data_IF_871914486917
#
_entry.id   IF_871914486917
#
_cell.length_a   1.000
_cell.length_b   1.000
_cell.length_c   1.000
_cell.angle_alpha   90.00
_cell.angle_beta   90.00
_cell.angle_gamma   90.00
#
_symmetry.space_group_name_H-M   'P 1'
#
loop_
_entity.id
_entity.type
_entity.pdbx_description
1 polymer ?
#
# COMPACT_ATOMS: atom_id res chain seq x y z
N UNK A 1 -19.45 0.59 10.03
CA UNK A 1 -18.68 1.01 8.83
C UNK A 1 -17.42 0.94 8.81
N UNK A 2 -16.83 0.80 8.22
CA UNK A 2 -15.06 0.77 8.71
C UNK A 2 -15.01 2.20 8.89
N UNK A 3 -13.68 2.14 10.20
CA UNK A 3 -12.96 3.23 10.65
C UNK A 3 -12.11 3.93 9.75
N UNK A 4 -11.85 4.91 9.16
CA UNK A 4 -10.97 5.35 8.13
C UNK A 4 -9.14 5.55 8.76
N UNK A 5 -8.36 4.92 7.75
CA UNK A 5 -6.96 5.02 8.36
C UNK A 5 -6.61 6.74 8.24
N UNK A 6 -5.70 7.23 9.00
CA UNK A 6 -5.55 8.61 9.23
C UNK A 6 -4.25 8.75 9.44
N UNK A 7 -3.33 9.75 9.02
CA UNK A 7 -1.71 10.02 9.60
C UNK A 7 -1.91 10.37 10.78
N UNK A 8 -1.22 9.61 11.62
CA UNK A 8 -0.91 9.57 13.01
C UNK A 8 0.62 9.94 13.38
N UNK A 9 0.47 11.31 14.08
CA UNK A 9 1.82 11.86 14.16
C UNK A 9 2.69 11.30 15.19
N UNK A 10 1.83 10.29 16.18
CA UNK A 10 2.38 9.53 17.48
C UNK A 10 3.16 8.56 16.59
N UNK A 11 2.28 7.57 15.82
CA UNK A 11 3.21 6.53 15.18
C UNK A 11 4.52 6.88 14.38
N UNK A 12 4.63 8.04 13.18
CA UNK A 12 5.45 8.59 12.93
C UNK A 12 7.14 8.72 13.37
N UNK A 13 6.99 8.66 15.17
CA UNK A 13 8.47 8.11 15.44
C UNK A 13 8.27 6.62 16.38
N UNK A 14 7.49 5.77 15.81
CA UNK A 14 7.60 4.33 16.83
C UNK A 14 7.92 3.20 15.92
N UNK A 15 8.44 2.87 16.51
CA UNK A 15 9.30 1.01 16.08
C UNK A 15 9.89 1.11 14.98
N UNK A 16 10.22 0.39 14.00
CA UNK A 16 11.30 0.13 12.63
C UNK A 16 10.28 0.04 11.28
N UNK A 17 10.79 1.03 10.69
CA UNK A 17 10.59 1.30 9.42
C UNK A 17 10.77 -0.05 8.06
N UNK A 18 9.97 -0.50 7.70
CA UNK A 18 9.95 -1.86 6.52
C UNK A 18 9.39 -1.04 5.45
N UNK A 19 9.66 -1.97 4.25
CA UNK A 19 9.64 -1.92 2.99
C UNK A 19 8.24 -2.76 2.64
N UNK A 20 7.59 -2.54 1.30
CA UNK A 20 7.11 -3.54 0.58
C UNK A 20 7.49 -2.90 -0.64
N UNK A 21 8.26 -4.01 -1.28
CA UNK A 21 8.29 -3.73 -2.87
C UNK A 21 7.45 -4.02 -4.29
N UNK A 22 7.83 -3.56 -5.21
CA UNK A 22 6.90 -4.09 -6.00
C UNK A 22 6.84 -5.76 -6.50
N UNK A 23 8.13 -6.17 -6.23
CA UNK A 23 8.16 -7.67 -6.03
C UNK A 23 7.92 -8.54 -5.27
N UNK A 24 7.47 -7.47 -3.94
CA UNK A 24 6.63 -8.45 -2.40
C UNK A 24 5.37 -8.51 -3.31
N UNK A 25 4.53 -7.63 -4.36
CA UNK A 25 3.27 -8.38 -4.36
C UNK A 25 3.30 -9.38 -5.10
N UNK A 26 1.94 -9.83 -4.81
CA UNK A 26 1.18 -11.13 -5.37
C UNK A 26 0.84 -10.76 -6.79
N UNK A 27 1.12 -11.56 -7.58
CA UNK A 27 0.88 -11.66 -9.53
C UNK A 27 -0.51 -12.36 -9.28
N UNK A 28 -1.93 -11.12 -9.47
CA UNK A 28 -3.32 -11.43 -9.11
C UNK A 28 -3.86 -10.70 -10.68
N UNK A 29 -4.91 -11.05 -10.70
CA UNK A 29 -5.88 -10.68 -11.97
C UNK A 29 -6.52 -9.46 -11.21
N UNK A 30 -6.54 -8.45 -11.91
CA UNK A 30 -6.92 -6.93 -11.68
C UNK A 30 -8.37 -7.26 -12.09
N UNK A 31 -9.37 -6.37 -11.37
CA UNK A 31 -10.62 -5.74 -11.79
C UNK A 31 -11.19 -4.56 -11.37
N UNK A 32 -11.94 -3.99 -12.69
CA UNK A 32 -12.13 -2.41 -12.77
C UNK A 32 -13.30 -2.55 -11.32
N UNK A 33 -12.91 -1.78 -10.79
CA UNK A 33 -14.37 -1.33 -9.48
C UNK A 33 -14.34 -2.20 -8.35
N UNK A 34 -13.04 -2.94 -8.34
CA UNK A 34 -13.13 -4.07 -7.32
C UNK A 34 -11.68 -3.87 -6.71
N UNK A 35 -11.57 -3.86 -5.51
CA UNK A 35 -10.20 -3.57 -4.52
C UNK A 35 -9.65 -5.15 -4.55
N UNK A 36 -8.31 -5.49 -5.13
CA UNK A 36 -7.93 -6.63 -5.41
C UNK A 36 -6.89 -6.69 -4.39
N UNK A 37 -6.62 -7.32 -3.32
CA UNK A 37 -5.44 -7.46 -2.41
C UNK A 37 -4.05 -8.26 -2.58
N UNK A 38 -3.66 -7.48 -3.52
CA UNK A 38 -1.94 -7.65 -3.93
C UNK A 38 -0.53 -7.51 -2.79
N UNK A 39 -0.53 -7.22 -1.41
CA UNK A 39 -0.40 -8.00 -0.51
C UNK A 39 -1.11 -8.03 0.90
N UNK A 40 -0.16 -8.53 1.60
CA UNK A 40 -0.56 -8.70 2.92
C UNK A 40 0.17 -9.53 3.96
N UNK A 41 0.11 -8.53 5.20
CA UNK A 41 0.95 -9.19 6.39
C UNK A 41 0.06 -9.48 7.96
N UNK A 42 -0.27 -10.53 7.76
CA UNK A 42 -0.82 -10.91 8.91
C UNK A 42 0.78 -9.98 10.79
N UNK A 43 -0.24 -9.96 11.56
CA UNK A 43 0.57 -9.02 12.50
C UNK A 43 0.81 -10.29 13.79
N UNK A 44 2.00 -10.33 14.17
CA UNK A 44 1.92 -11.64 15.15
C UNK A 44 1.86 -11.08 16.64
N UNK A 45 1.53 -11.64 17.26
CA UNK A 45 1.56 -12.00 19.37
C UNK A 45 2.00 -10.73 19.76
N UNK A 46 3.47 -10.25 19.44
CA UNK A 46 4.43 -9.60 19.79
C UNK A 46 4.75 -8.46 19.16
N UNK A 47 4.13 -8.33 18.27
CA UNK A 47 3.93 -6.87 17.18
C UNK A 47 2.80 -6.22 17.24
N UNK A 48 2.99 -4.68 16.91
CA UNK A 48 2.31 -3.99 16.46
C UNK A 48 1.90 -3.59 15.27
N UNK A 49 1.25 -3.32 13.79
CA UNK A 49 1.60 -2.65 12.31
C UNK A 49 1.12 -2.23 12.40
N UNK A 50 1.15 -0.94 11.71
CA UNK A 50 0.93 0.43 11.11
C UNK A 50 1.13 1.13 9.08
N UNK A 51 0.34 1.24 8.73
CA UNK A 51 0.83 1.82 7.27
C UNK A 51 1.65 2.89 7.36
N UNK A 52 2.61 2.92 6.47
CA UNK A 52 3.84 4.28 6.03
C UNK A 52 4.68 4.25 7.06
N UNK A 53 5.51 5.19 7.37
CA UNK A 53 5.99 5.71 8.21
C UNK A 53 6.87 7.23 8.68
N UNK A 54 6.70 7.56 9.79
CA UNK A 54 7.47 8.81 9.54
C UNK A 54 6.20 9.94 9.70
N UNK A 55 6.59 11.59 10.00
CA UNK A 55 5.90 12.50 9.51
C UNK A 55 5.54 12.89 8.41
N UNK A 56 4.20 13.27 8.23
CA UNK A 56 3.59 13.89 6.75
C UNK A 56 4.55 15.37 6.37
N UNK A 57 5.25 16.11 7.38
CA UNK A 57 6.24 17.24 7.25
C UNK A 57 7.26 16.73 6.07
N UNK A 58 7.18 17.30 5.39
CA UNK A 58 8.38 16.84 3.72
C UNK A 58 9.72 17.67 4.64
N UNK A 59 9.64 18.26 5.00
CA UNK A 59 11.39 18.55 5.51
C UNK A 59 11.76 17.82 6.82
N UNK A 60 11.17 16.92 6.93
CA UNK A 60 11.11 15.72 7.90
C UNK A 60 10.27 14.06 7.67
N UNK A 61 9.89 14.53 6.65
CA UNK A 61 9.65 12.89 6.29
C UNK A 61 10.74 12.27 5.55
N UNK A 62 10.46 10.27 5.88
CA UNK A 62 10.91 9.45 5.54
C UNK A 62 10.52 8.65 5.18
N UNK A 63 9.25 8.81 4.73
CA UNK A 63 7.99 7.76 3.74
C UNK A 63 7.96 8.24 2.25
N UNK A 64 9.33 8.81 1.80
CA UNK A 64 8.85 9.25 0.46
C UNK A 64 8.73 7.90 -0.72
N UNK A 65 7.80 7.60 -1.05
CA UNK A 65 7.01 6.40 -1.97
C UNK A 65 6.97 6.92 -3.87
N UNK A 66 6.93 5.79 -4.42
CA UNK A 66 6.63 5.59 -5.56
C UNK A 66 6.02 4.23 -6.10
N UNK A 67 5.41 3.82 -7.22
CA UNK A 67 4.78 2.48 -7.65
C UNK A 67 4.68 3.09 -8.97
N UNK A 68 5.10 1.63 -9.73
CA UNK A 68 4.71 1.60 -11.70
C UNK A 68 4.48 0.05 -11.48
N UNK A 69 3.25 -0.21 -11.57
CA UNK A 69 2.89 -1.56 -11.98
C UNK A 69 2.33 -1.55 -13.21
N UNK A 70 3.58 -2.63 -14.15
CA UNK A 70 2.85 -3.08 -15.51
C UNK A 70 2.07 -4.72 -15.30
N UNK A 71 1.56 -4.79 -16.51
CA UNK A 71 0.70 -5.95 -16.72
C UNK A 71 1.59 -7.05 -17.20
N UNK A 72 1.34 -8.45 -16.75
CA UNK A 72 2.62 -9.44 -17.22
C UNK A 72 2.48 -9.86 -18.61
N UNK A 73 1.42 -9.49 -19.02
CA UNK A 73 0.57 -9.98 -20.37
C UNK A 73 -0.37 -11.64 -20.45
N UNK A 74 -0.43 -12.10 -19.35
CA UNK A 74 -1.07 -13.59 -18.99
C UNK A 74 -2.56 -13.28 -19.31
N UNK A 75 -2.94 -11.63 -18.75
CA UNK A 75 -4.55 -11.57 -18.38
C UNK A 75 -4.83 -10.65 -19.82
N UNK A 76 -5.67 -9.78 -20.00
CA UNK A 76 -6.40 -8.92 -21.04
C UNK A 76 -4.95 -7.56 -21.95
N UNK A 77 -4.42 -7.94 -20.69
CA UNK A 77 -3.10 -6.69 -21.26
C UNK A 77 -1.73 -7.34 -22.46
N UNK A 78 -1.13 -6.53 -22.87
CA UNK A 78 0.24 -6.89 -23.15
C UNK A 78 1.13 -6.68 -22.23
N UNK A 79 2.17 -7.65 -22.25
CA UNK A 79 3.10 -7.74 -21.31
C UNK A 79 4.01 -6.23 -20.88
N UNK A 80 4.14 -5.25 -20.15
CA UNK A 80 4.89 -3.81 -19.96
C UNK A 80 3.67 -3.17 -20.69
N UNK A 81 2.44 -3.22 -20.47
CA UNK A 81 1.17 -2.37 -20.47
C UNK A 81 1.11 -1.65 -18.83
N UNK A 82 1.19 -0.51 -18.94
CA UNK A 82 0.63 -0.10 -17.32
C UNK A 82 -0.52 -0.09 -16.88
N UNK A 83 -0.50 -0.35 -15.80
CA UNK A 83 -1.61 -0.65 -14.82
C UNK A 83 -1.93 0.48 -14.19
N UNK A 84 -3.29 1.15 -14.15
CA UNK A 84 -4.17 2.08 -13.53
C UNK A 84 -5.72 1.89 -12.24
N UNK A 85 -5.30 2.64 -11.86
CA UNK A 85 -6.10 3.14 -10.53
C UNK A 85 -6.01 3.49 -9.53
N UNK A 86 -6.13 3.32 -8.50
CA UNK A 86 -6.01 3.82 -7.02
C UNK A 86 -5.42 2.66 -5.71
N UNK A 87 -4.43 2.92 -5.26
CA UNK A 87 -3.64 2.13 -4.73
C UNK A 87 -4.12 2.63 -3.14
N UNK A 88 -5.16 1.04 -2.83
CA UNK A 88 -5.69 1.25 -1.16
C UNK A 88 -5.19 0.73 -0.11
N UNK A 89 -4.97 1.47 1.18
CA UNK A 89 -4.25 1.17 2.27
C UNK A 89 -5.65 0.63 2.97
N UNK A 90 -5.14 -0.71 3.51
CA UNK A 90 -6.67 -1.50 4.93
C UNK A 90 -5.72 -2.28 5.65
N UNK A 91 -7.02 -2.22 7.09
CA UNK A 91 -6.04 -2.93 8.21
C UNK A 91 -7.51 -4.13 8.43
N UNK A 92 -7.27 -5.26 8.31
CA UNK A 92 -8.87 -5.97 8.22
C UNK A 92 -8.48 -7.31 9.66
N UNK A 93 -9.35 -7.96 10.15
CA UNK A 93 -9.12 -8.88 10.73
C UNK A 93 -8.07 -9.86 10.55
N UNK A 94 -8.58 -11.35 10.78
CA UNK A 94 -7.65 -12.32 10.93
C UNK A 94 -7.49 -13.12 9.91
N UNK A 95 -8.79 -13.10 9.28
CA UNK A 95 -9.74 -13.95 7.68
C UNK A 95 -9.64 -13.23 6.70
N UNK A 96 -9.25 -11.95 6.57
CA UNK A 96 -8.78 -11.08 5.62
C UNK A 96 -10.44 -10.90 5.31
N UNK A 97 -11.49 -11.11 5.58
CA UNK A 97 -13.10 -10.84 4.81
C UNK A 97 -13.74 -9.58 5.41
N UNK A 98 -13.15 -8.86 6.96
CA UNK A 98 -13.27 -7.84 7.35
C UNK A 98 -12.58 -7.01 7.21
N UNK A 99 -13.10 -5.46 6.31
CA UNK A 99 -12.14 -4.58 6.30
C UNK A 99 -12.83 -3.94 8.04
N UNK A 100 -11.54 -3.74 8.47
CA UNK A 100 -11.61 -2.74 9.77
C UNK A 100 -11.09 -1.52 10.05
N UNK A 101 -10.15 -1.24 8.72
CA UNK A 101 -9.95 0.17 8.00
C UNK A 101 -9.23 0.61 6.76
N UNK A 102 -9.96 1.68 6.43
CA UNK A 102 -9.38 1.58 4.89
C UNK A 102 -8.99 3.08 4.31
N UNK A 103 -7.90 3.41 3.76
CA UNK A 103 -7.86 4.48 2.85
C UNK A 103 -7.71 4.29 1.25
N UNK A 104 -8.22 5.23 0.39
CA UNK A 104 -7.56 5.37 -0.96
C UNK A 104 -5.98 6.40 -0.26
N UNK A 105 -5.20 5.77 -1.11
CA UNK A 105 -3.97 5.85 -0.64
C UNK A 105 -3.32 7.31 -1.39
N UNK A 106 -3.28 7.14 -2.83
CA UNK A 106 -2.81 7.74 -4.42
C UNK A 106 -3.35 6.99 -5.04
N UNK A 107 -3.03 7.59 -6.12
CA UNK A 107 -3.62 7.09 -7.76
C UNK A 107 -2.35 6.21 -8.26
N UNK A 108 -2.51 5.13 -8.70
CA UNK A 108 -1.01 4.79 -9.56
C UNK A 108 -0.68 5.59 -10.59
N UNK A 109 -1.34 6.71 -11.20
CA UNK A 109 -0.40 7.22 -12.34
C UNK A 109 0.20 8.16 -11.61
N UNK A 110 -0.02 8.97 -10.11
CA UNK A 110 0.61 9.90 -9.44
C UNK A 110 1.83 8.97 -8.82
N UNK A 111 1.62 7.98 -8.12
CA UNK A 111 2.98 7.16 -7.96
C UNK A 111 3.31 6.50 -9.25
N UNK A 112 2.93 6.72 -10.11
CA UNK A 112 4.21 6.42 -11.43
C UNK A 112 5.18 7.65 -11.28
N UNK A 113 4.52 8.98 -11.87
CA UNK A 113 5.26 10.05 -11.92
C UNK A 113 6.21 9.96 -10.88
N UNK A 114 6.00 10.24 -9.65
CA UNK A 114 6.33 10.36 -8.24
C UNK A 114 7.84 8.82 -8.48
N UNK A 115 8.27 8.04 -9.44
CA UNK A 115 9.40 7.55 -9.77
C UNK A 115 10.18 8.56 -10.43
N UNK A 116 9.94 9.56 -11.15
CA UNK A 116 10.97 10.46 -11.54
C UNK A 116 11.32 11.35 -10.87
N UNK A 117 10.48 12.11 -10.08
CA UNK A 117 11.02 13.29 -9.20
C UNK A 117 11.88 12.94 -8.33
N UNK A 118 12.70 14.23 -7.90
CA UNK A 118 13.47 14.05 -6.88
C UNK A 118 13.22 13.45 -5.55
N UNK A 119 14.23 12.58 -5.09
CA UNK A 119 13.42 11.77 -3.45
C UNK A 119 12.62 12.47 -2.98
N UNK A 120 12.91 13.97 -2.29
CA UNK A 120 12.41 14.79 -1.49
C UNK A 120 11.13 15.79 -1.75
N UNK A 121 10.50 15.34 -3.42
CA UNK A 121 9.68 15.97 -4.03
C UNK A 121 8.65 14.85 -4.34
N UNK A 122 8.69 13.21 -4.16
CA UNK A 122 7.78 12.31 -3.95
C UNK A 122 6.66 12.36 -3.15
N UNK A 123 5.58 11.67 -3.45
CA UNK A 123 4.74 11.15 -2.42
C UNK A 123 5.25 10.92 -1.13
N UNK A 124 4.60 11.34 0.00
CA UNK A 124 5.21 10.91 1.20
C UNK A 124 3.99 9.97 1.81
N UNK A 125 4.18 8.70 2.12
CA UNK A 125 3.42 7.75 3.28
C UNK A 125 3.98 8.03 4.86
N UNK A 126 3.02 8.95 4.83
CA UNK A 126 3.27 9.37 6.46
C UNK A 126 2.60 7.97 7.29
N UNK A 127 3.28 8.04 8.57
CA UNK A 127 2.33 6.84 9.73
C UNK A 127 1.28 7.23 9.69
N UNK A 128 0.30 6.39 9.30
CA UNK A 128 -1.54 5.59 9.12
C UNK A 128 -1.36 4.77 10.52
N UNK A 129 -2.67 4.90 11.14
CA UNK A 129 -3.37 4.35 11.76
C UNK A 129 -5.02 4.32 11.85
N UNK A 130 -5.78 3.60 12.51
CA UNK A 130 -7.35 3.36 12.65
C UNK A 130 -7.70 4.37 13.17
N UNK A 131 -7.47 5.40 13.26
CA UNK A 131 -8.06 6.58 14.04
C UNK A 131 -7.57 6.24 15.54
N UNK A 132 -6.21 6.06 15.70
CA UNK A 132 -5.17 6.34 16.28
C UNK A 132 -4.89 4.46 16.86
N UNK A 133 -5.53 3.80 16.43
CA UNK A 133 -5.16 1.84 16.84
C UNK A 133 -4.21 1.58 15.94
N UNK A 134 -3.09 1.19 16.33
CA UNK A 134 -2.00 0.11 15.43
C UNK A 134 -2.68 -0.95 15.32
N UNK A 135 -2.72 -1.40 14.38
CA UNK A 135 -3.31 -3.14 13.96
C UNK A 135 -2.18 -4.06 14.81
N UNK A 136 -3.32 -4.92 16.12
CA UNK A 136 -2.70 -5.17 16.80
C UNK A 136 -2.68 -7.34 16.64
N UNK A 137 -2.03 -7.85 17.31
CA UNK A 137 -1.60 -9.37 16.87
C UNK A 137 -3.58 -10.07 16.21
N UNK A 138 -3.12 -10.86 15.02
CA UNK A 138 -4.90 -11.26 14.14
C UNK A 138 -5.33 -10.20 13.59
N UNK A 139 -4.61 -9.41 12.96
CA UNK A 139 -4.97 -8.30 12.20
C UNK A 139 -3.73 -8.74 11.14
N UNK A 140 -4.62 -8.41 9.93
CA UNK A 140 -3.83 -8.05 8.84
C UNK A 140 -3.57 -6.24 8.26
N UNK A 141 -2.57 -6.17 7.55
CA UNK A 141 -2.19 -5.24 6.69
C UNK A 141 -2.64 -5.47 5.51
N UNK A 142 -3.16 -4.89 4.75
CA UNK A 142 -3.31 -5.05 3.40
C UNK A 142 -3.17 -4.03 2.30
N UNK A 143 -2.25 -3.81 1.31
CA UNK A 143 -2.14 -2.95 0.39
C UNK A 143 -3.14 -3.73 -0.93
N UNK A 144 -3.82 -2.74 -1.76
CA UNK A 144 -4.86 -3.23 -2.25
C UNK A 144 -4.73 -2.44 -3.55
N UNK A 145 -5.61 -2.58 -4.83
CA UNK A 145 -5.54 -1.67 -5.90
C UNK A 145 -6.89 -2.03 -6.70
N UNK A 146 -7.44 -0.73 -6.49
CA UNK A 146 -8.62 -0.45 -7.14
C UNK A 146 -8.18 -0.21 -8.49
N UNK A 147 -8.17 -1.30 -9.45
CA UNK A 147 -8.21 -0.93 -10.99
C UNK A 147 -9.26 -0.41 -11.70
N UNK A 148 -8.78 0.98 -12.56
CA UNK A 148 -9.98 1.44 -13.53
C UNK A 148 -10.57 0.30 -14.51
N UNK A 149 -11.38 1.02 -15.28
CA UNK A 149 -11.80 0.71 -16.81
C UNK A 149 -10.96 -0.33 -17.75
N UNK A 150 -9.57 0.88 -17.50
CA UNK A 150 -8.54 0.57 -18.68
C UNK A 150 -7.58 -0.84 -18.72
N UNK A 151 -7.98 -1.10 -16.83
CA UNK A 151 -6.92 -1.54 -16.34
C UNK A 151 -7.55 -3.23 -16.17
N UNK A 152 -9.27 -3.24 -16.56
CA UNK A 152 -9.53 -4.14 -16.09
C UNK A 152 -9.56 -5.84 -16.80
N UNK A 153 -8.83 -6.63 -16.38
CA UNK A 153 -8.45 -8.00 -16.35
C UNK A 153 -6.66 -7.97 -17.21
N UNK A 154 -6.41 -7.03 -16.17
CA UNK A 154 -4.77 -7.03 -16.12
C UNK A 154 -3.92 -8.06 -15.22
N UNK A 155 -3.19 -8.89 -15.46
CA UNK A 155 -2.23 -9.57 -14.66
C UNK A 155 -1.45 -8.53 -14.17
N UNK A 156 -0.73 -7.96 -12.50
CA UNK A 156 0.60 -7.84 -12.24
C UNK A 156 1.37 -8.45 -12.71
N UNK A 157 2.38 -7.61 -13.15
CA UNK A 157 3.78 -8.12 -13.13
C UNK A 157 4.69 -7.62 -12.13
N UNK A 158 5.01 -8.67 -11.08
CA UNK A 158 5.32 -7.98 -10.13
C UNK A 158 6.98 -8.32 -10.22
N UNK A 159 7.84 -8.82 -10.91
CA UNK A 159 9.36 -8.62 -11.44
C UNK A 159 9.69 -7.80 -12.83
N UNK A 160 8.51 -7.20 -12.85
CA UNK A 160 8.72 -6.19 -14.35
C UNK A 160 8.52 -4.58 -13.42
N UNK A 161 7.54 -4.94 -12.50
CA UNK A 161 7.04 -3.48 -11.58
C UNK A 161 8.23 -3.02 -11.15
N UNK A 162 7.94 -1.80 -10.63
CA UNK A 162 8.79 -1.25 -9.71
C UNK A 162 8.65 -0.57 -8.59
N UNK A 163 8.76 -0.24 -7.46
CA UNK A 163 8.03 0.61 -6.66
C UNK A 163 8.63 0.43 -5.49
N UNK A 164 7.95 0.99 -4.00
CA UNK A 164 8.32 0.78 -2.77
C UNK A 164 6.90 1.77 -2.00
N UNK A 165 6.30 0.99 -1.12
CA UNK A 165 5.82 1.38 0.08
C UNK A 165 6.05 1.23 1.16
N UNK A 166 5.49 1.38 2.09
CA UNK A 166 6.25 1.34 3.82
C UNK A 166 4.89 1.39 4.70
N UNK A 167 5.34 0.12 5.57
CA UNK A 167 4.83 0.05 7.29
C UNK A 167 5.70 0.12 8.03
N UNK A 168 5.13 0.23 9.26
CA UNK A 168 5.43 0.48 10.76
C UNK A 168 5.23 -1.02 11.65
N UNK A 169 6.31 -1.00 12.31
CA UNK A 169 6.69 -2.35 12.92
C UNK A 169 7.10 -2.14 14.43
N UNK A 170 6.22 -2.45 15.17
CA UNK A 170 6.69 -2.27 16.96
C UNK A 170 6.30 -3.31 17.46
N UNK A 171 7.76 -3.80 17.99
CA UNK A 171 7.83 -5.04 18.49
C UNK A 171 7.43 -4.31 20.27
N UNK A 172 6.77 -5.70 20.67
CA UNK A 172 6.01 -5.43 22.29
C UNK A 172 6.82 -6.25 23.19
#
# INVERSE_FOLDING_TARGET
MPKQLVVDGRAAGLGNKKTIRAGDLDQDDLKAGTEVTVWQKQVNDDQLLYHGYGPDRRSAASGFVYMDLVASGNGTATAGDDIRGDVVLAVTDSEGDRVLASVTFESLEELRDSANDERTERVIEAAMSAEGDLAGPGRNLEVRIEADDTSDGYEIDPDASTGKLYYGKVQR
#
